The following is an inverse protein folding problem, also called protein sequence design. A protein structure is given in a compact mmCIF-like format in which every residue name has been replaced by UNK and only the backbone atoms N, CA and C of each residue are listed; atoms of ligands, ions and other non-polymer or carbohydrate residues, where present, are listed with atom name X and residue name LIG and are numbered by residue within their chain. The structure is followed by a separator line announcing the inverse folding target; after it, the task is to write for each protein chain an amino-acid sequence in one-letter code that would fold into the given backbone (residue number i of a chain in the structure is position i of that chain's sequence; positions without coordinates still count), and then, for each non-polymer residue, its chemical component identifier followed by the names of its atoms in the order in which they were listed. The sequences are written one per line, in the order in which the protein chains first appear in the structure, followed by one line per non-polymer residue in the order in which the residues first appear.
data_IF_210380364569
#
_entry.id   IF_210380364569
#
_cell.length_a   1.000
_cell.length_b   1.000
_cell.length_c   1.000
_cell.angle_alpha   90.00
_cell.angle_beta   90.00
_cell.angle_gamma   90.00
#
_symmetry.space_group_name_H-M   'P 1'
#
loop_
_entity.id
_entity.type
_entity.pdbx_description
1 polymer ?
#
# COMPACT_ATOMS: atom_id res chain seq x y z
N UNK A 1 5.37 -31.91 5.92
CA UNK A 1 4.33 -30.66 5.97
C UNK A 1 5.07 -29.19 5.80
N UNK A 2 5.06 -28.48 4.79
CA UNK A 2 5.76 -27.33 4.61
C UNK A 2 4.47 -26.33 4.92
N UNK A 3 4.92 -26.02 6.03
CA UNK A 3 3.89 -24.71 6.94
C UNK A 3 4.07 -23.79 6.17
N UNK A 4 3.10 -23.40 5.44
CA UNK A 4 3.16 -22.00 4.70
C UNK A 4 2.70 -20.96 5.79
N UNK A 5 3.83 -20.29 6.10
CA UNK A 5 4.23 -19.14 7.43
C UNK A 5 3.61 -18.08 6.79
N UNK A 6 1.91 -18.10 6.75
CA UNK A 6 1.76 -16.29 6.33
C UNK A 6 2.08 -15.45 7.25
N UNK A 7 2.03 -14.10 6.89
CA UNK A 7 2.58 -12.73 7.87
C UNK A 7 2.59 -12.93 9.77
N UNK A 8 3.53 -12.98 9.78
CA UNK A 8 3.31 -12.18 11.84
C UNK A 8 2.50 -11.70 11.52
N UNK A 9 1.66 -12.11 13.45
CA UNK A 9 0.67 -10.98 13.50
C UNK A 9 1.45 -9.11 13.99
N UNK A 10 2.57 -9.25 14.31
CA UNK A 10 3.54 -8.21 14.84
C UNK A 10 3.90 -7.54 12.99
N UNK A 11 3.99 -8.35 12.78
CA UNK A 11 3.84 -7.34 11.32
C UNK A 11 2.25 -6.78 10.72
N UNK A 12 1.58 -7.81 10.53
CA UNK A 12 0.72 -6.62 9.90
C UNK A 12 -0.24 -5.92 11.10
N UNK A 13 0.25 -5.86 12.33
CA UNK A 13 0.02 -4.80 13.36
C UNK A 13 0.58 -3.61 13.57
N UNK A 14 2.22 -3.87 13.26
CA UNK A 14 2.71 -2.70 12.78
C UNK A 14 2.67 -2.36 11.60
N UNK A 15 2.29 -2.52 10.31
CA UNK A 15 1.83 -1.91 9.04
C UNK A 15 0.32 -1.16 9.16
N UNK A 16 -0.63 -1.79 10.22
CA UNK A 16 -1.32 -1.29 10.33
C UNK A 16 -0.98 0.05 11.25
N UNK A 17 -0.88 0.13 11.86
CA UNK A 17 -0.33 1.06 12.71
C UNK A 17 0.35 2.48 11.85
N UNK A 18 1.16 1.79 10.80
CA UNK A 18 1.50 2.99 10.05
C UNK A 18 0.66 3.17 8.57
N UNK A 19 -0.23 2.57 8.35
CA UNK A 19 -1.06 2.93 7.40
C UNK A 19 -2.06 4.14 8.35
N UNK A 20 -2.34 3.90 9.77
CA UNK A 20 -3.10 5.31 10.61
C UNK A 20 -1.95 6.67 10.30
N UNK A 21 -0.73 6.09 10.87
CA UNK A 21 0.04 7.69 10.79
C UNK A 21 0.15 7.87 8.99
N UNK A 22 0.20 7.46 8.12
CA UNK A 22 0.26 7.32 7.30
C UNK A 22 -0.96 8.48 6.37
N UNK A 23 -1.96 7.82 6.43
CA UNK A 23 -3.04 8.12 6.57
C UNK A 23 -3.50 9.37 7.24
N UNK A 24 -3.02 9.94 8.65
CA UNK A 24 -2.83 10.98 9.16
C UNK A 24 -2.55 12.43 8.64
N UNK A 25 -1.05 11.96 7.70
CA UNK A 25 0.05 13.08 7.15
C UNK A 25 -0.19 13.44 5.84
N UNK A 26 -0.69 12.45 4.95
CA UNK A 26 -1.44 12.72 3.53
C UNK A 26 -2.32 13.65 3.37
N UNK A 27 -2.50 14.13 2.24
CA UNK A 27 -3.48 14.95 2.08
C UNK A 27 -4.50 14.24 1.14
N UNK A 28 -6.01 14.70 1.27
CA UNK A 28 -6.91 13.89 0.45
C UNK A 28 -6.93 14.07 -0.80
N UNK A 29 -7.31 13.51 -1.61
CA UNK A 29 -8.17 11.87 -1.73
C UNK A 29 -6.69 11.19 -1.14
N UNK A 30 -6.76 10.59 -0.47
CA UNK A 30 -5.87 9.25 -0.48
C UNK A 30 -6.11 7.79 -1.01
N UNK A 31 -5.91 7.55 -1.73
CA UNK A 31 -6.31 6.02 -2.70
C UNK A 31 -5.56 4.78 -2.03
N UNK A 32 -6.15 3.78 -1.17
CA UNK A 32 -5.01 2.81 -0.35
C UNK A 32 -6.03 1.65 -1.65
N UNK A 33 -4.85 0.84 -1.99
CA UNK A 33 -4.76 -0.34 -2.76
C UNK A 33 -4.39 -1.60 -1.91
N UNK A 34 -4.47 -2.29 -2.56
CA UNK A 34 -3.56 -3.86 -2.10
C UNK A 34 -4.54 -4.46 -1.21
N UNK A 35 -3.50 -5.41 0.17
CA UNK A 35 -4.36 -6.04 0.74
C UNK A 35 -5.07 -5.19 1.88
N UNK A 36 -4.38 -3.62 2.19
CA UNK A 36 -5.12 -3.28 3.28
C UNK A 36 -6.41 -2.95 2.32
N UNK A 37 -6.67 -2.50 1.23
CA UNK A 37 -8.13 -2.41 0.72
C UNK A 37 -9.42 -3.33 0.96
N UNK A 38 -8.35 -4.15 0.82
CA UNK A 38 -9.37 -5.72 0.66
C UNK A 38 -9.91 -5.72 2.31
N UNK A 39 -8.76 -5.50 3.48
CA UNK A 39 -9.06 -5.82 4.93
C UNK A 39 -10.25 -4.38 4.76
N UNK A 40 -9.67 -3.47 4.29
CA UNK A 40 -10.75 -2.53 4.98
C UNK A 40 -12.40 -2.87 4.23
N UNK A 41 -12.73 -3.75 3.15
CA UNK A 41 -13.80 -4.16 2.67
C UNK A 41 -14.30 -5.19 3.60
N UNK A 42 -13.36 -5.98 3.95
CA UNK A 42 -14.06 -7.07 3.99
C UNK A 42 -14.11 -7.68 5.65
N UNK A 43 -13.10 -7.39 6.43
CA UNK A 43 -13.06 -7.43 7.71
C UNK A 43 -14.07 -6.99 9.13
N UNK A 44 -15.20 -6.41 8.84
CA UNK A 44 -16.01 -6.03 9.59
C UNK A 44 -17.23 -7.81 9.25
N UNK A 45 -17.09 -8.33 8.08
CA UNK A 45 -18.26 -9.03 7.96
C UNK A 45 -17.36 -10.18 8.26
N UNK A 46 -15.98 -10.63 8.17
CA UNK A 46 -15.10 -11.60 8.54
C UNK A 46 -15.00 -11.65 10.06
N UNK A 47 -15.17 -10.87 10.52
CA UNK A 47 -14.76 -10.55 11.83
C UNK A 47 -16.12 -11.04 12.49
N UNK A 48 -17.32 -10.82 12.28
CA UNK A 48 -18.64 -11.29 13.01
C UNK A 48 -18.59 -12.99 12.35
N UNK A 49 -18.23 -13.27 11.51
CA UNK A 49 -18.37 -14.45 10.67
C UNK A 49 -17.15 -15.85 11.76
N UNK A 50 -16.38 -15.79 11.51
CA UNK A 50 -14.81 -15.86 12.23
C UNK A 50 -14.66 -15.92 13.60
N UNK A 51 -14.77 -14.73 14.58
CA UNK A 51 -14.50 -14.15 15.53
C UNK A 51 -13.42 -13.69 15.80
N UNK A 52 -12.42 -13.17 14.79
CA UNK A 52 -11.23 -12.53 15.00
C UNK A 52 -11.49 -11.87 13.34
N UNK A 53 -10.27 -10.74 13.31
CA UNK A 53 -10.16 -9.98 11.76
C UNK A 53 -9.62 -10.54 10.91
N UNK A 54 -10.01 -10.02 9.46
CA UNK A 54 -9.41 -10.36 8.90
C UNK A 54 -8.07 -10.35 8.78
N UNK A 55 -6.99 -10.98 8.02
CA UNK A 55 -5.41 -10.83 7.73
C UNK A 55 -5.01 -9.90 7.16
N UNK A 56 -4.51 -8.63 7.44
CA UNK A 56 -4.07 -7.55 6.92
C UNK A 56 -3.02 -7.45 6.01
N UNK A 57 -2.21 -6.16 5.70
CA UNK A 57 -0.82 -6.57 4.84
C UNK A 57 0.22 -6.06 5.83
N UNK A 58 1.47 -6.62 4.87
CA UNK A 58 2.82 -6.57 5.62
C UNK A 58 2.91 -4.74 5.33
N UNK A 59 2.89 -4.82 4.10
CA UNK A 59 3.02 -3.28 2.85
C UNK A 59 2.01 -2.58 3.15
N UNK A 60 1.82 -1.09 2.61
CA UNK A 60 0.86 -0.20 2.34
C UNK A 60 0.89 0.27 0.99
N UNK A 61 -0.48 -0.40 0.23
CA UNK A 61 -0.23 0.32 -1.10
C UNK A 61 -0.85 1.31 -1.36
N UNK A 62 0.00 2.64 -1.94
CA UNK A 62 -0.89 4.26 -2.29
C UNK A 62 -0.93 4.38 -3.52
N UNK A 63 -2.26 4.69 -4.43
CA UNK A 63 -2.31 4.72 -6.02
C UNK A 63 -2.38 6.62 -5.97
N UNK A 64 -1.98 6.51 -7.12
CA UNK A 64 -2.21 8.03 -7.96
C UNK A 64 -2.34 8.31 -9.09
N UNK A 65 -2.82 9.20 -9.66
CA UNK A 65 -3.06 9.72 -10.40
C UNK A 65 -1.89 10.07 -11.95
N UNK A 66 -1.90 10.17 -13.10
CA UNK A 66 -1.07 10.95 -13.68
C UNK A 66 -1.92 10.77 -14.69
N UNK A 67 -1.71 12.19 -15.47
CA UNK A 67 -1.84 12.41 -17.43
C UNK A 67 -0.98 11.59 -17.97
N UNK A 68 -1.35 11.05 -19.12
CA UNK A 68 -0.10 10.66 -19.79
C UNK A 68 0.86 11.40 -20.18
N UNK A 69 0.56 12.80 -20.46
CA UNK A 69 1.17 13.87 -21.32
C UNK A 69 1.71 14.51 -20.39
N UNK A 70 1.99 14.59 -18.51
CA UNK A 70 2.40 15.17 -17.51
C UNK A 70 3.38 15.74 -17.93
N UNK A 71 3.39 17.47 -17.45
CA UNK A 71 4.81 17.77 -17.44
C UNK A 71 5.75 17.27 -16.56
N UNK A 72 6.64 17.94 -16.65
CA UNK A 72 7.55 17.86 -15.25
C UNK A 72 6.97 18.55 -14.09
N UNK A 73 7.02 19.84 -14.52
CA UNK A 73 6.25 21.27 -13.25
C UNK A 73 5.11 20.26 -12.85
N UNK A 74 4.36 19.62 -13.59
CA UNK A 74 3.18 18.84 -13.54
C UNK A 74 3.30 17.55 -12.52
N UNK A 75 4.33 17.05 -12.96
CA UNK A 75 4.93 15.95 -12.00
C UNK A 75 5.76 16.30 -10.31
N UNK A 76 6.17 17.28 -10.57
CA UNK A 76 6.65 17.65 -9.24
C UNK A 76 6.06 18.53 -8.10
N UNK A 77 4.43 18.92 -8.80
CA UNK A 77 3.43 19.35 -8.34
C UNK A 77 2.60 18.46 -7.82
N UNK A 78 3.08 17.12 -8.08
CA UNK A 78 1.32 16.30 -8.15
C UNK A 78 1.48 15.78 -6.45
N UNK A 79 0.05 15.14 -6.78
CA UNK A 79 0.11 13.97 -5.30
C UNK A 79 1.07 13.10 -4.65
N UNK A 80 1.41 12.34 -5.72
CA UNK A 80 2.65 11.36 -5.51
C UNK A 80 3.61 12.44 -4.75
N UNK A 81 4.73 13.49 -5.38
CA UNK A 81 5.63 14.15 -5.05
C UNK A 81 5.25 14.63 -3.45
N UNK A 82 4.21 15.41 -3.36
CA UNK A 82 3.81 15.84 -2.38
C UNK A 82 3.73 14.82 -1.28
N UNK A 83 3.27 13.51 -1.41
CA UNK A 83 2.96 12.38 -0.48
C UNK A 83 4.31 12.02 0.26
N UNK A 84 5.83 11.87 -0.98
CA UNK A 84 6.72 11.47 -0.76
C UNK A 84 7.42 12.67 -0.10
N UNK A 85 7.31 14.06 -0.08
CA UNK A 85 7.84 14.72 0.69
C UNK A 85 7.27 14.62 2.20
N UNK A 86 5.80 14.13 2.37
CA UNK A 86 5.52 14.33 3.72
C UNK A 86 5.66 12.78 4.22
N UNK A 87 6.29 11.97 3.70
CA UNK A 87 6.33 10.62 4.20
C UNK A 87 8.18 10.69 4.81
N UNK A 88 8.81 11.24 3.82
CA UNK A 88 9.76 11.78 4.16
C UNK A 88 10.56 12.41 5.53
N UNK A 89 9.59 13.64 5.71
CA UNK A 89 9.85 14.87 6.31
C UNK A 89 9.42 14.18 7.75
N UNK A 90 7.71 13.95 7.34
CA UNK A 90 6.80 14.16 8.73
C UNK A 90 6.98 11.96 9.58
N UNK A 91 7.52 11.29 8.85
CA UNK A 91 6.95 9.94 9.14
C UNK A 91 8.80 9.32 8.88
N UNK A 92 9.34 10.06 8.31
CA UNK A 92 11.19 9.64 8.34
C UNK A 92 11.29 8.33 7.32
N UNK A 93 10.05 7.78 6.45
CA UNK A 93 11.10 7.26 5.46
C UNK A 93 11.69 7.14 4.45
N UNK A 94 12.40 6.61 3.97
CA UNK A 94 13.34 6.29 2.82
C UNK A 94 13.33 6.14 1.63
N UNK A 95 13.28 6.73 0.76
CA UNK A 95 13.11 6.11 -0.57
C UNK A 95 13.51 5.04 -1.48
N UNK A 96 13.18 3.92 -1.61
CA UNK A 96 14.08 3.10 -2.18
C UNK A 96 13.42 2.59 -3.26
N UNK A 97 13.57 2.47 -4.66
CA UNK A 97 13.18 2.58 -5.76
C UNK A 97 11.64 3.09 -5.64
N UNK A 98 10.49 2.28 -6.18
CA UNK A 98 8.99 3.11 -6.38
C UNK A 98 8.80 2.51 -5.16
N UNK A 99 9.58 2.61 -3.83
CA UNK A 99 9.14 2.39 -2.31
C UNK A 99 9.69 3.47 -1.37
N UNK A 100 8.18 3.30 -0.06
CA UNK A 100 9.10 4.50 0.70
C UNK A 100 9.45 3.39 1.87
N UNK A 101 10.78 2.88 2.38
CA UNK A 101 11.25 1.93 3.47
C UNK A 101 11.49 2.88 4.84
N UNK A 102 11.14 2.34 5.77
CA UNK A 102 11.17 2.57 7.00
C UNK A 102 11.54 1.39 8.12
N UNK A 103 12.69 0.96 8.36
CA UNK A 103 13.01 -0.13 9.48
C UNK A 103 12.71 0.05 10.70
N UNK A 104 11.72 -1.14 11.37
CA UNK A 104 11.38 -1.33 12.84
C UNK A 104 11.74 -1.89 13.59
N UNK A 105 12.28 -1.98 14.68
CA UNK A 105 12.66 -2.82 15.61
C UNK A 105 11.33 -4.09 15.96
N UNK A 106 11.47 -5.23 15.58
CA UNK A 106 10.29 -6.44 15.95
C UNK A 106 10.12 -6.71 17.40
N UNK A 107 10.46 -6.35 17.89
CA UNK A 107 9.72 -6.55 19.70
C UNK A 107 9.98 -5.14 19.97
N UNK A 108 10.72 -3.92 19.78
CA UNK A 108 10.02 -2.55 20.63
C UNK A 108 9.15 -2.01 19.58
N UNK A 109 8.82 -2.44 18.81
CA UNK A 109 8.08 -1.64 17.69
C UNK A 109 8.35 -0.05 17.21
N UNK A 110 9.36 -0.17 17.31
CA UNK A 110 10.07 1.35 17.62
C UNK A 110 10.92 1.50 16.13
N UNK A 111 11.29 2.61 15.92
CA UNK A 111 11.86 3.11 14.77
C UNK A 111 13.43 2.54 15.05
N UNK A 112 13.90 1.65 13.64
CA UNK A 112 15.43 1.77 13.95
C UNK A 112 16.08 2.96 13.48
N UNK A 113 17.28 3.62 14.70
CA UNK A 113 17.96 4.94 14.42
C UNK A 113 19.19 4.65 12.76
N UNK A 114 19.46 5.47 11.78
CA UNK A 114 20.49 5.42 11.06
C UNK A 114 21.53 5.12 12.19
N UNK A 115 22.39 3.95 11.42
CA UNK A 115 23.94 3.88 11.95
C UNK A 115 23.60 3.40 13.12
N UNK A 116 22.66 2.22 13.78
CA UNK A 116 22.46 1.47 14.51
C UNK A 116 22.50 0.39 14.12
N UNK A 117 23.21 -0.63 14.58
CA UNK A 117 23.89 -1.95 14.47
C UNK A 117 22.77 -2.80 15.18
N UNK A 118 21.73 -3.53 14.64
CA UNK A 118 20.78 -4.86 15.31
C UNK A 118 20.77 -5.78 14.22
N UNK A 119 20.97 -6.92 14.95
CA UNK A 119 20.74 -8.12 13.99
C UNK A 119 19.23 -8.38 12.90
N UNK A 120 19.54 -8.82 11.83
CA UNK A 120 18.51 -8.36 10.72
C UNK A 120 17.52 -9.33 11.33
N UNK A 121 17.06 -10.28 11.93
CA UNK A 121 16.27 -10.91 12.50
C UNK A 121 15.13 -10.15 13.72
N UNK A 122 16.30 -8.86 13.91
CA UNK A 122 15.23 -7.49 15.16
C UNK A 122 15.04 -7.00 13.63
N UNK A 123 14.67 -6.48 12.51
CA UNK A 123 14.54 -5.45 11.92
C UNK A 123 13.25 -6.21 10.79
N UNK A 124 12.31 -5.40 11.20
CA UNK A 124 11.26 -5.24 10.05
C UNK A 124 10.94 -4.36 9.36
N UNK A 125 10.91 -4.79 7.54
CA UNK A 125 11.91 -3.73 6.91
C UNK A 125 9.68 -3.28 6.28
N UNK A 126 9.05 -2.01 7.12
CA UNK A 126 8.02 -1.34 7.10
C UNK A 126 7.89 -0.68 5.02
N UNK A 127 7.30 -1.43 4.05
CA UNK A 127 7.29 -0.52 3.07
C UNK A 127 6.12 0.11 2.66
N UNK A 128 6.14 0.87 1.88
CA UNK A 128 5.21 2.04 1.18
C UNK A 128 5.21 2.48 -0.39
N UNK A 129 4.67 0.82 -0.56
CA UNK A 129 4.31 1.30 -2.38
C UNK A 129 3.76 2.18 -3.01
N UNK A 130 4.16 2.52 -4.03
CA UNK A 130 3.79 4.29 -4.38
C UNK A 130 3.69 3.22 -6.22
N UNK A 131 2.28 3.45 -6.23
CA UNK A 131 1.21 2.79 -7.38
C UNK A 131 0.98 3.94 -8.22
N UNK A 132 0.59 4.06 -9.83
CA UNK A 132 0.69 5.04 -10.52
C UNK A 132 -0.16 4.13 -11.58
N UNK A 133 -1.09 5.02 -12.22
CA UNK A 133 -2.19 4.20 -13.02
C UNK A 133 -1.35 4.43 -14.69
N UNK A 134 -0.65 5.41 -14.91
CA UNK A 134 -0.12 6.05 -16.18
C UNK A 134 1.38 6.47 -15.92
N UNK A 135 2.30 6.18 -16.31
CA UNK A 135 3.50 6.59 -16.41
C UNK A 135 3.99 7.61 -17.43
N UNK A 136 4.12 9.16 -16.96
CA UNK A 136 4.14 10.33 -18.30
C UNK A 136 5.71 9.77 -18.65
N UNK A 137 6.08 10.40 -20.15
CA UNK A 137 7.37 10.66 -20.34
C UNK A 137 8.24 11.67 -19.30
N UNK A 138 9.12 11.32 -18.94
CA UNK A 138 10.21 11.45 -17.82
C UNK A 138 9.76 11.54 -17.06
N UNK A 139 9.14 10.11 -16.46
CA UNK A 139 8.51 10.06 -14.41
C UNK A 139 9.85 9.32 -14.53
N UNK A 140 10.84 8.82 -14.51
CA UNK A 140 12.28 8.49 -14.07
C UNK A 140 12.88 9.42 -14.10
N UNK A 141 13.20 10.32 -15.07
CA UNK A 141 14.03 11.25 -14.40
C UNK A 141 13.65 12.61 -13.59
N UNK A 142 12.06 12.71 -13.16
CA UNK A 142 11.83 13.78 -12.55
C UNK A 142 12.03 13.10 -11.28
N UNK A 143 11.70 11.84 -10.79
CA UNK A 143 11.71 10.99 -9.34
C UNK A 143 12.71 10.40 -9.17
N UNK A 144 13.63 9.75 -10.51
CA UNK A 144 14.57 8.71 -9.93
C UNK A 144 14.33 7.67 -9.82
N UNK A 145 13.20 7.09 -10.02
CA UNK A 145 12.73 5.57 -10.17
C UNK A 145 11.82 5.41 -10.90
N UNK A 146 11.71 3.70 -11.32
CA UNK A 146 10.40 3.50 -11.84
C UNK A 146 9.08 3.11 -11.47
N UNK A 147 8.40 3.40 -11.36
CA UNK A 147 7.01 3.71 -10.28
C UNK A 147 6.48 1.66 -10.14
N UNK A 148 5.27 0.97 -9.63
CA UNK A 148 5.04 0.15 -10.18
C UNK A 148 3.86 0.73 -10.63
N UNK A 149 3.79 -0.15 -12.10
CA UNK A 149 2.20 -0.05 -13.14
C UNK A 149 1.11 -0.34 -12.30
N UNK A 150 0.08 -0.02 -12.44
CA UNK A 150 -1.31 -0.85 -12.33
C UNK A 150 -2.44 0.25 -12.84
N UNK A 151 -2.42 0.04 -14.38
CA UNK A 151 -3.53 0.89 -15.04
C UNK A 151 -4.60 0.40 -14.94
N UNK A 152 -5.55 -0.50 -14.16
CA UNK A 152 -7.10 -0.73 -13.72
C UNK A 152 -7.20 0.87 -12.63
N UNK A 153 -6.01 1.22 -12.40
CA UNK A 153 -6.15 2.34 -10.70
C UNK A 153 -6.84 3.77 -11.38
N UNK A 154 -6.42 4.22 -12.78
CA UNK A 154 -7.20 5.00 -13.39
C UNK A 154 -8.66 4.97 -13.32
N UNK A 155 -9.64 3.44 -13.10
CA UNK A 155 -10.59 3.68 -12.91
C UNK A 155 -11.41 4.36 -11.38
N UNK A 156 -10.20 3.87 -10.73
CA UNK A 156 -10.64 4.79 -9.16
C UNK A 156 -10.17 6.43 -9.24
N UNK A 157 -9.65 6.97 -9.90
CA UNK A 157 -9.68 8.40 -10.54
C UNK A 157 -10.29 8.99 -10.96
N UNK A 158 -10.92 8.05 -12.57
CA UNK A 158 -11.57 8.82 -13.76
C UNK A 158 -13.03 8.56 -13.11
N UNK A 159 -13.55 7.58 -12.52
CA UNK A 159 -14.95 7.03 -12.32
C UNK A 159 -15.48 7.00 -11.22
N UNK A 160 -16.04 7.60 -10.34
CA UNK A 160 -16.68 7.65 -9.23
C UNK A 160 -17.30 6.50 -8.89
N UNK A 161 -18.44 5.33 -9.66
CA UNK A 161 -18.50 4.56 -9.12
C UNK A 161 -17.69 3.60 -9.53
N UNK A 162 -16.52 3.69 -9.51
CA UNK A 162 -15.41 2.39 -9.13
C UNK A 162 -14.51 2.57 -7.91
N UNK A 163 -15.14 3.34 -7.52
CA UNK A 163 -14.78 3.78 -6.09
C UNK A 163 -15.75 3.78 -4.75
N UNK A 164 -15.41 3.33 -3.80
CA UNK A 164 -16.09 4.25 -2.35
C UNK A 164 -14.90 5.03 -1.52
N UNK A 165 -16.02 5.49 -0.33
CA UNK A 165 -15.28 6.66 0.06
C UNK A 165 -15.63 6.09 1.67
N UNK A 166 -14.60 5.46 2.26
CA UNK A 166 -14.48 5.56 3.49
C UNK A 166 -14.68 6.88 4.27
N UNK A 167 -15.33 6.79 5.24
CA UNK A 167 -15.51 7.76 6.78
C UNK A 167 -15.00 7.29 7.79
N UNK A 168 -14.65 6.27 8.27
CA UNK A 168 -14.07 6.08 9.39
C UNK A 168 -12.77 6.52 9.98
N UNK A 169 -12.02 6.78 9.04
CA UNK A 169 -10.80 7.76 9.08
C UNK A 169 -11.36 9.38 9.22
N UNK A 170 -10.29 9.81 9.97
CA UNK A 170 -10.61 11.33 9.82
C UNK A 170 -10.59 11.98 8.43
N UNK A 171 -10.12 11.38 7.73
CA UNK A 171 -9.64 11.71 5.94
C UNK A 171 -10.38 11.09 5.09
N UNK A 172 -11.25 11.43 3.81
CA UNK A 172 -11.09 10.41 2.63
C UNK A 172 -9.94 10.01 2.13
N UNK A 173 -10.94 8.59 2.00
CA UNK A 173 -10.31 7.69 1.99
C UNK A 173 -10.59 6.91 0.45
N UNK A 174 -10.22 6.76 -0.84
CA UNK A 174 -10.62 6.01 -1.69
C UNK A 174 -10.33 4.83 -1.84
N UNK A 175 -11.22 3.28 -1.74
CA UNK A 175 -10.65 2.20 -2.06
C UNK A 175 -11.12 2.41 -3.33
N UNK A 176 -10.72 0.90 -4.29
CA UNK A 176 -11.28 0.44 -5.34
C UNK A 176 -12.05 -0.46 -4.80
N UNK A 177 -13.56 -0.23 -5.69
CA UNK A 177 -14.60 -1.37 -5.01
C UNK A 177 -13.92 -2.69 -5.48
N UNK A 178 -15.01 -3.37 -4.49
CA UNK A 178 -14.23 -4.95 -4.47
C UNK A 178 -14.13 -5.89 -6.06
N UNK A 179 -15.26 -5.57 -7.06
CA UNK A 179 -14.95 -6.22 -8.39
C UNK A 179 -13.46 -5.23 -8.89
N UNK A 180 -13.20 -4.09 -9.08
CA UNK A 180 -11.89 -3.42 -9.14
C UNK A 180 -10.22 -4.36 -8.26
N UNK A 181 -11.03 -4.35 -7.13
CA UNK A 181 -9.61 -4.44 -6.22
C UNK A 181 -9.65 -6.62 -6.62
N UNK A 182 -10.47 -7.16 -6.75
CA UNK A 182 -11.17 -8.56 -7.35
C UNK A 182 -9.76 -8.80 -9.05
N UNK A 183 -10.62 -7.84 -9.81
CA UNK A 183 -9.42 -7.90 -11.30
C UNK A 183 -7.95 -7.72 -10.93
N UNK A 184 -7.39 -6.42 -10.18
CA UNK A 184 -5.88 -6.26 -9.75
C UNK A 184 -5.69 -7.41 -9.16
N UNK A 185 -6.44 -8.28 -8.12
CA UNK A 185 -5.71 -9.39 -7.82
C UNK A 185 -5.47 -10.62 -8.28
N UNK A 186 -6.22 -10.38 -9.23
CA UNK A 186 -6.71 -12.05 -9.90
C UNK A 186 -5.04 -11.91 -11.21
N UNK A 187 -4.95 -10.43 -11.68
CA UNK A 187 -3.83 -9.82 -12.52
C UNK A 187 -2.21 -10.21 -11.69
N UNK A 188 -2.07 -9.72 -10.47
CA UNK A 188 -1.15 -9.53 -9.92
C UNK A 188 -0.91 -11.27 -9.64
N UNK A 189 -1.58 -12.61 -9.26
CA UNK A 189 -1.32 -13.57 -9.27
C UNK A 189 -0.18 -14.59 -10.43
N UNK A 190 -0.78 -13.97 -11.76
CA UNK A 190 0.25 -14.04 -13.08
C UNK A 190 1.87 -13.81 -12.91
N UNK A 191 2.31 -13.08 -12.04
CA UNK A 191 3.30 -12.78 -11.64
C UNK A 191 4.23 -12.82 -10.03
N UNK A 192 3.16 -13.28 -9.41
CA UNK A 192 3.20 -13.45 -8.23
C UNK A 192 4.66 -14.95 -7.91
N UNK A 193 5.86 -14.24 -7.54
CA UNK A 193 7.06 -15.59 -7.24
C UNK A 193 7.27 -16.42 -5.94
N UNK A 194 6.90 -15.27 -5.21
CA UNK A 194 6.83 -15.99 -3.76
C UNK A 194 5.33 -16.57 -3.26
N UNK A 195 5.22 -17.93 -3.07
CA UNK A 195 4.45 -18.87 -2.18
C UNK A 195 3.24 -17.96 -1.30
N UNK A 196 3.97 -17.66 -0.31
CA UNK A 196 3.24 -16.51 0.66
C UNK A 196 2.29 -15.57 -0.20
N UNK A 197 3.32 -14.67 -0.78
CA UNK A 197 2.41 -13.30 -1.14
C UNK A 197 0.78 -13.88 -2.67
N UNK A 198 1.31 -15.29 -3.13
CA UNK A 198 0.46 -15.77 -3.76
C UNK A 198 -0.60 -16.48 -3.35
N UNK A 199 -0.35 -17.06 -2.10
CA UNK A 199 -1.81 -17.57 -0.64
C UNK A 199 -2.55 -16.61 -0.67
N UNK A 200 -1.65 -15.04 -0.30
CA UNK A 200 -2.25 -14.22 0.46
C UNK A 200 -3.27 -13.73 -0.59
N UNK A 201 -2.65 -13.02 -1.51
CA UNK A 201 -3.77 -12.88 -3.07
C UNK A 201 -4.75 -13.88 -3.29
N UNK A 202 -4.53 -15.31 -3.13
CA UNK A 202 -5.71 -16.11 -3.42
C UNK A 202 -6.74 -16.24 -2.06
N UNK A 203 -6.19 -15.36 -0.85
CA UNK A 203 -7.37 -15.49 0.04
C UNK A 203 -7.92 -14.44 0.23
N UNK A 204 -7.31 -13.03 -0.21
CA UNK A 204 -8.02 -11.84 -0.87
C UNK A 204 -9.02 -12.12 -1.84
N UNK A 205 -9.31 -12.93 -2.92
CA UNK A 205 -9.54 -13.19 -3.81
C UNK A 205 -11.18 -13.61 -3.14
N UNK A 206 -10.33 -14.78 -2.41
CA UNK A 206 -11.95 -15.24 -1.64
C UNK A 206 -12.61 -14.89 -0.88
N UNK A 207 -12.33 -13.80 -0.32
CA UNK A 207 -12.68 -12.84 0.41
C UNK A 207 -13.52 -11.72 0.01
N UNK A 208 -13.13 -11.37 -1.16
CA UNK A 208 -13.82 -10.42 -1.73
C UNK A 208 -15.15 -10.73 -3.07
N UNK A 209 -15.33 -12.19 -3.49
CA UNK A 209 -16.52 -12.86 -3.80
C UNK A 209 -17.42 -13.09 -2.57
#
# INVERSE_FOLDING_TARGET
ETEIKMYAEFETKTSYRYLQKVISVLQEPICILGGWAVFLHVNKNFQKAQGRPYLGSRDVDLGFHFDKNATVEQMENSSLAKSMGLLQKKLKFKPVSFRMLKEVHTETEEEIAEGQIIPAHFIFPMYIDLMVDNIPPKFKETFHFQPADEPLLRFVFENPEHREQLKEFTKKLWLPKPELLLATKINALKHRDKEHKKTKDICDIFALL
#
